data_IF_469192725353
#
_entry.id   IF_469192725353
#
_cell.length_a   1.000
_cell.length_b   1.000
_cell.length_c   1.000
_cell.angle_alpha   90.00
_cell.angle_beta   90.00
_cell.angle_gamma   90.00
#
_symmetry.space_group_name_H-M   'P 1'
#
loop_
_entity.id
_entity.type
_entity.pdbx_description
1 polymer ?
#
# COMPACT_ATOMS: atom_id res chain seq x y z
N UNK A 1 -6.92 -22.75 3.92
CA UNK A 1 -7.91 -22.01 3.38
C UNK A 1 -8.19 -21.52 3.05
N UNK A 2 -8.67 -20.06 3.79
CA UNK A 2 -9.63 -19.46 4.95
C UNK A 2 -10.54 -18.79 3.95
N UNK A 3 -11.80 -19.13 3.87
CA UNK A 3 -12.98 -18.63 2.92
C UNK A 3 -13.39 -17.63 2.49
N UNK A 4 -12.50 -16.40 2.98
CA UNK A 4 -12.67 -15.51 2.28
C UNK A 4 -13.00 -14.78 0.68
N UNK A 5 -12.48 -16.01 0.06
CA UNK A 5 -12.47 -15.92 -1.79
C UNK A 5 -13.71 -15.90 -2.19
N UNK A 6 -14.59 -16.84 -1.61
CA UNK A 6 -15.83 -16.70 -2.20
C UNK A 6 -17.03 -16.28 -2.51
N UNK A 7 -17.12 -14.78 -2.99
CA UNK A 7 -18.09 -13.95 -3.14
C UNK A 7 -17.22 -12.51 -3.64
N UNK A 8 -16.67 -11.90 -4.01
CA UNK A 8 -16.01 -11.10 -4.31
C UNK A 8 -15.95 -10.62 -5.62
N UNK A 9 -17.19 -9.43 -6.58
CA UNK A 9 -16.72 -9.75 -8.03
C UNK A 9 -15.97 -8.57 -8.09
N UNK A 10 -14.60 -8.83 -8.97
CA UNK A 10 -13.46 -7.61 -9.38
C UNK A 10 -13.83 -7.52 -10.29
N UNK A 11 -14.54 -8.21 -11.62
CA UNK A 11 -15.04 -7.87 -12.87
C UNK A 11 -15.11 -6.21 -13.46
N UNK A 12 -14.14 -6.28 -14.25
CA UNK A 12 -14.31 -4.82 -15.16
C UNK A 12 -13.43 -4.03 -13.96
N UNK A 13 -12.93 -4.46 -12.87
CA UNK A 13 -11.75 -3.36 -12.17
C UNK A 13 -10.35 -3.52 -13.55
N UNK A 14 -9.74 -2.70 -13.38
CA UNK A 14 -8.26 -2.39 -13.84
C UNK A 14 -7.00 -2.05 -13.09
N UNK A 15 -6.17 -3.10 -12.61
CA UNK A 15 -5.45 -2.68 -12.06
C UNK A 15 -4.02 -2.39 -12.26
N UNK A 16 -3.36 -0.78 -12.26
CA UNK A 16 -2.23 -0.91 -12.04
C UNK A 16 -0.85 -1.22 -11.25
N UNK A 17 -0.06 -2.00 -11.50
CA UNK A 17 1.03 -1.83 -10.35
C UNK A 17 1.86 -1.14 -10.47
N UNK A 18 2.32 -0.40 -9.52
CA UNK A 18 3.10 1.06 -9.31
C UNK A 18 4.22 0.37 -8.50
N UNK A 19 5.43 -0.04 -9.48
CA UNK A 19 6.58 -0.48 -9.37
C UNK A 19 8.36 0.78 -9.02
N UNK A 20 8.16 1.20 -8.25
CA UNK A 20 9.39 1.98 -7.98
C UNK A 20 11.17 0.99 -7.67
N UNK A 21 11.87 0.86 -8.77
CA UNK A 21 12.87 0.34 -9.20
C UNK A 21 14.20 1.18 -9.31
N UNK A 22 14.69 1.88 -8.34
CA UNK A 22 15.67 2.49 -7.91
C UNK A 22 17.15 1.81 -8.94
N UNK A 23 17.30 0.75 -8.29
CA UNK A 23 18.89 -0.01 -9.52
C UNK A 23 18.12 -0.81 -10.25
N UNK A 24 17.16 -0.77 -11.01
CA UNK A 24 16.70 -1.60 -12.72
C UNK A 24 16.43 -2.49 -11.92
N UNK A 25 16.18 -3.43 -10.56
CA UNK A 25 15.72 -4.66 -10.55
C UNK A 25 14.89 -4.44 -9.75
N UNK A 26 14.41 -6.43 -9.82
CA UNK A 26 13.59 -6.62 -8.54
C UNK A 26 13.98 -8.01 -8.09
N UNK A 27 13.66 -8.36 -6.78
CA UNK A 27 14.10 -9.70 -6.43
C UNK A 27 13.35 -10.46 -7.44
N UNK A 28 13.62 -11.91 -7.53
CA UNK A 28 13.33 -13.10 -8.54
C UNK A 28 12.04 -13.57 -7.95
N UNK A 29 11.45 -13.19 -6.34
CA UNK A 29 10.60 -13.48 -5.65
C UNK A 29 9.50 -12.55 -6.13
N UNK A 30 9.95 -11.33 -6.09
CA UNK A 30 8.68 -10.33 -6.59
C UNK A 30 8.21 -10.93 -7.82
N UNK A 31 9.31 -10.55 -8.96
CA UNK A 31 8.83 -11.11 -10.26
C UNK A 31 8.59 -12.61 -10.40
N UNK A 32 8.39 -13.51 -9.59
CA UNK A 32 7.43 -14.64 -9.66
C UNK A 32 6.06 -13.94 -9.23
N UNK A 33 6.09 -13.40 -7.94
CA UNK A 33 4.99 -13.02 -7.54
C UNK A 33 4.07 -12.18 -8.78
N UNK A 34 4.68 -10.86 -9.35
CA UNK A 34 4.04 -10.40 -10.91
C UNK A 34 3.49 -11.34 -11.53
N UNK A 35 4.80 -12.21 -12.10
CA UNK A 35 3.99 -13.26 -13.27
C UNK A 35 2.84 -14.58 -12.95
N UNK A 36 2.74 -14.84 -11.57
CA UNK A 36 1.21 -15.21 -11.15
C UNK A 36 0.58 -14.46 -10.87
N UNK A 37 -0.02 -12.85 -10.27
CA UNK A 37 -0.46 -11.82 -10.53
C UNK A 37 -1.12 -12.01 -11.87
N UNK A 38 -0.33 -11.48 -13.25
CA UNK A 38 -0.64 -11.14 -14.19
C UNK A 38 -1.45 -12.84 -15.27
N UNK A 39 -1.02 -13.90 -14.61
CA UNK A 39 -1.59 -15.21 -14.84
C UNK A 39 -2.90 -15.36 -14.12
N UNK A 40 -3.12 -14.73 -12.84
CA UNK A 40 -4.66 -14.92 -12.47
C UNK A 40 -5.53 -14.12 -12.51
N UNK A 41 -4.73 -12.62 -12.49
CA UNK A 41 -6.02 -11.70 -13.25
C UNK A 41 -7.09 -11.50 -13.81
N UNK A 42 -6.70 -12.26 -15.15
CA UNK A 42 -7.85 -12.63 -15.70
C UNK A 42 -9.28 -13.33 -15.22
N UNK A 43 -8.65 -14.35 -14.69
CA UNK A 43 -9.23 -15.48 -13.91
C UNK A 43 -10.32 -14.59 -13.04
N UNK A 44 -10.26 -13.34 -12.68
CA UNK A 44 -10.87 -12.54 -11.47
C UNK A 44 -11.70 -11.45 -12.33
N UNK A 45 -11.46 -11.67 -13.63
CA UNK A 45 -12.39 -10.46 -14.75
C UNK A 45 -11.24 -9.14 -14.13
N UNK A 46 -9.99 -9.38 -13.89
CA UNK A 46 -9.48 -8.05 -13.57
C UNK A 46 -8.34 -7.85 -14.69
N UNK A 47 -8.31 -6.57 -15.53
CA UNK A 47 -7.59 -6.05 -16.09
C UNK A 47 -6.22 -5.44 -15.58
N UNK A 48 -4.89 -5.82 -15.82
CA UNK A 48 -3.97 -5.58 -15.30
C UNK A 48 -2.38 -4.37 -16.29
N UNK A 49 -2.29 -3.71 -15.66
CA UNK A 49 -0.91 -2.54 -15.92
C UNK A 49 0.06 -2.95 -14.96
N UNK A 50 1.28 -2.73 -15.54
CA UNK A 50 2.36 -2.77 -14.84
C UNK A 50 3.28 -1.26 -14.99
N UNK A 51 3.40 -0.29 -14.09
CA UNK A 51 4.45 0.61 -14.96
C UNK A 51 5.31 0.93 -13.52
N UNK A 52 6.52 1.02 -14.12
CA UNK A 52 7.56 1.21 -13.15
C UNK A 52 8.32 2.46 -13.54
N UNK A 53 9.39 2.88 -12.24
CA UNK A 53 10.42 4.03 -12.49
C UNK A 53 11.24 3.43 -12.13
N UNK A 54 12.75 3.43 -12.62
CA UNK A 54 13.74 2.78 -12.66
C UNK A 54 15.08 4.33 -12.28
N UNK A 55 16.07 3.95 -11.80
CA UNK A 55 17.18 5.29 -11.72
C UNK A 55 16.19 6.37 -10.79
N UNK A 56 15.57 6.61 -10.20
CA UNK A 56 14.91 7.73 -9.50
C UNK A 56 14.94 7.54 -8.28
N UNK A 57 16.52 8.59 -7.81
CA UNK A 57 17.14 8.11 -6.50
C UNK A 57 15.86 8.89 -5.16
N UNK A 58 14.84 9.77 -5.75
CA UNK A 58 14.26 10.46 -5.27
C UNK A 58 12.61 9.72 -5.07
N UNK A 59 12.13 8.83 -4.15
CA UNK A 59 11.39 7.93 -4.08
C UNK A 59 9.86 8.70 -3.92
N UNK A 60 9.63 9.94 -3.59
CA UNK A 60 8.77 10.70 -3.66
C UNK A 60 8.78 11.12 -4.94
N UNK A 61 9.20 11.27 -5.92
CA UNK A 61 9.39 11.32 -7.08
C UNK A 61 8.63 10.88 -8.09
N UNK A 62 9.94 9.42 -7.58
CA UNK A 62 9.21 8.30 -8.72
C UNK A 62 7.77 8.02 -8.32
N UNK A 63 6.99 7.68 -6.64
CA UNK A 63 5.77 7.39 -6.69
C UNK A 63 5.08 8.65 -7.41
N UNK A 64 5.20 9.88 -7.35
CA UNK A 64 4.54 11.10 -7.95
C UNK A 64 4.43 10.68 -9.69
N UNK A 65 5.30 10.29 -10.23
CA UNK A 65 5.19 9.88 -11.93
C UNK A 65 4.91 8.47 -12.17
N UNK A 66 4.67 7.66 -11.25
CA UNK A 66 3.48 6.84 -10.95
C UNK A 66 2.45 6.80 -11.19
N UNK A 67 1.68 7.45 -9.87
CA UNK A 67 0.28 8.30 -9.80
C UNK A 67 0.87 8.99 -11.54
N UNK A 68 0.88 10.09 -11.55
CA UNK A 68 0.92 10.52 -13.00
C UNK A 68 0.50 9.62 -14.03
N UNK A 69 1.29 8.56 -14.62
CA UNK A 69 1.16 7.55 -15.28
C UNK A 69 -0.07 6.80 -15.31
N UNK A 70 -0.68 6.29 -13.78
CA UNK A 70 -1.98 6.06 -13.66
C UNK A 70 -3.02 6.73 -14.37
N UNK A 71 -2.79 8.27 -13.60
CA UNK A 71 -4.32 9.32 -13.94
C UNK A 71 -4.38 9.17 -15.23
N UNK A 72 -3.40 9.13 -15.82
CA UNK A 72 -3.15 9.14 -17.46
C UNK A 72 -3.94 7.80 -18.04
N UNK A 73 -3.87 6.39 -17.47
CA UNK A 73 -4.29 5.25 -17.95
C UNK A 73 -6.13 5.31 -17.11
N UNK A 74 -6.55 4.43 -18.00
CA UNK A 74 -7.90 3.47 -17.70
C UNK A 74 -8.03 3.31 -16.84
N UNK A 75 -6.84 2.76 -15.75
CA UNK A 75 -7.03 2.01 -14.32
C UNK A 75 -7.53 2.45 -12.99
N UNK A 76 -8.33 1.56 -12.56
CA UNK A 76 -9.68 2.19 -11.46
C UNK A 76 -8.87 2.41 -10.06
N UNK A 77 -7.95 0.96 -9.80
CA UNK A 77 -6.93 1.10 -8.99
C UNK A 77 -5.67 0.88 -9.44
N UNK A 78 -4.71 1.15 -8.04
CA UNK A 78 -3.25 1.43 -8.01
C UNK A 78 -2.64 0.90 -6.53
N UNK A 79 -1.99 -0.60 -7.30
CA UNK A 79 -1.05 -1.01 -6.31
C UNK A 79 0.15 -0.25 -6.41
N UNK A 80 1.20 0.18 -5.18
CA UNK A 80 2.66 0.62 -4.97
C UNK A 80 2.58 -1.20 -4.63
N UNK A 81 3.87 -1.40 -5.19
CA UNK A 81 4.53 -2.53 -4.29
C UNK A 81 5.81 -2.23 -4.46
N UNK A 82 6.53 -1.92 -3.81
CA UNK A 82 8.39 -1.79 -3.68
C UNK A 82 8.89 -3.04 -4.33
N UNK A 83 10.15 -2.27 -4.82
CA UNK A 83 11.17 -3.67 -5.61
C UNK A 83 11.41 -5.42 -5.21
N UNK A 84 11.73 -5.18 -3.97
CA UNK A 84 12.24 -5.85 -3.19
C UNK A 84 10.84 -6.61 -1.81
N UNK A 85 9.81 -6.44 -2.40
CA UNK A 85 8.22 -7.27 -1.34
C UNK A 85 8.26 -8.25 -2.70
N UNK A 86 8.12 -9.12 -2.01
CA UNK A 86 6.97 -10.10 -2.53
C UNK A 86 6.20 -10.88 -1.98
N UNK A 87 4.84 -11.49 -2.47
CA UNK A 87 3.48 -11.41 -2.20
C UNK A 87 2.86 -12.72 -2.77
N UNK A 88 1.87 -13.07 -2.15
CA UNK A 88 0.85 -14.33 -3.38
C UNK A 88 -0.01 -13.09 -3.67
N UNK A 89 -0.54 -13.92 -5.55
CA UNK A 89 -1.27 -13.13 -5.85
C UNK A 89 -2.86 -12.66 -5.31
N UNK A 90 -3.65 -13.87 -4.57
CA UNK A 90 -4.44 -13.50 -3.41
C UNK A 90 -4.37 -12.65 -3.09
N UNK A 91 -3.23 -11.88 -2.27
CA UNK A 91 -2.72 -10.71 -1.71
C UNK A 91 -3.30 -9.51 -1.99
N UNK A 92 -3.15 -9.85 -3.38
CA UNK A 92 -3.67 -8.44 -4.26
C UNK A 92 -5.28 -8.20 -4.32
N UNK A 93 -5.77 -9.46 -4.18
CA UNK A 93 -6.87 -9.64 -4.99
C UNK A 93 -8.43 -9.55 -3.15
N UNK A 94 -7.52 -9.80 -2.80
CA UNK A 94 -7.93 -9.40 -1.24
C UNK A 94 -8.07 -7.94 -0.68
N UNK A 95 -7.23 -7.14 -1.33
CA UNK A 95 -6.53 -5.63 -1.31
C UNK A 95 -8.24 -5.10 -1.89
N UNK A 96 -8.08 -5.72 -3.27
CA UNK A 96 -8.39 -5.12 -4.40
C UNK A 96 -10.30 -5.42 -3.95
N UNK A 97 -11.01 -6.51 -2.73
CA UNK A 97 -11.92 -7.34 -2.49
C UNK A 97 -12.52 -6.31 -1.59
N UNK A 98 -11.54 -5.55 -0.28
CA UNK A 98 -11.62 -5.02 0.89
C UNK A 98 -12.24 -3.50 0.26
N UNK A 99 -11.78 -2.89 -1.14
CA UNK A 99 -11.63 -1.59 -1.67
C UNK A 99 -13.05 -2.09 -2.67
N UNK A 100 -13.81 -2.67 -2.67
CA UNK A 100 -15.41 -2.54 -3.15
C UNK A 100 -16.04 -1.51 -2.39
N UNK A 101 -16.03 -1.85 -0.41
CA UNK A 101 -16.38 -1.08 0.21
C UNK A 101 -16.34 0.40 -0.21
N UNK A 102 -17.30 1.18 -0.45
CA UNK A 102 -16.89 2.95 -0.78
C UNK A 102 -16.12 3.32 0.71
N UNK A 103 -16.03 3.16 1.69
CA UNK A 103 -15.21 3.54 2.46
C UNK A 103 -13.96 3.24 2.54
N UNK A 104 -13.40 2.20 2.16
CA UNK A 104 -12.02 1.47 2.21
C UNK A 104 -11.21 1.47 1.23
N UNK A 105 -11.01 2.37 0.93
CA UNK A 105 -10.37 3.55 -0.62
C UNK A 105 -8.74 3.35 -0.54
N UNK A 106 -8.13 3.08 0.78
CA UNK A 106 -6.80 3.02 0.87
C UNK A 106 -6.97 2.08 1.79
N UNK A 107 -5.94 0.58 1.39
CA UNK A 107 -5.94 -0.75 1.98
C UNK A 107 -4.51 -1.28 1.84
N UNK A 108 -3.85 -2.01 2.58
CA UNK A 108 -2.24 -2.05 2.88
C UNK A 108 -2.14 -3.56 3.33
N UNK A 109 -1.13 -4.12 3.17
CA UNK A 109 -0.03 -5.18 4.02
C UNK A 109 0.45 -4.49 4.44
N UNK A 110 1.05 -4.63 6.18
CA UNK A 110 2.68 -3.81 6.09
C UNK A 110 3.93 -5.17 6.05
N UNK A 111 4.61 -4.80 5.26
CA UNK A 111 5.89 -6.00 5.58
C UNK A 111 6.56 -5.61 6.12
N UNK A 112 7.47 -6.82 7.19
CA UNK A 112 8.23 -6.44 8.14
C UNK A 112 9.78 -6.06 7.31
N UNK A 113 9.89 -4.77 8.53
CA UNK A 113 11.20 -4.32 7.98
C UNK A 113 12.44 -5.22 7.62
N UNK A 114 13.26 -4.85 7.37
CA UNK A 114 14.67 -5.85 6.98
C UNK A 114 16.21 -5.59 8.13
N UNK A 115 14.76 -6.19 9.49
CA UNK A 115 15.67 -6.18 10.73
C UNK A 115 15.61 -7.44 11.39
N UNK A 116 16.23 -8.52 12.21
CA UNK A 116 16.05 -8.98 13.23
C UNK A 116 15.14 -8.99 13.88
N UNK A 117 14.98 -8.22 14.60
CA UNK A 117 13.54 -7.84 15.37
C UNK A 117 12.81 -7.41 14.23
N UNK A 118 11.29 -8.48 14.57
CA UNK A 118 10.17 -8.03 14.34
C UNK A 118 9.27 -6.70 14.20
N UNK A 119 10.13 -6.05 13.26
CA UNK A 119 9.26 -4.35 13.57
C UNK A 119 8.54 -4.26 11.94
N UNK A 120 7.46 -3.50 12.16
CA UNK A 120 6.61 -3.02 11.15
C UNK A 120 6.23 -1.61 11.38
N UNK A 121 6.24 -0.91 10.31
CA UNK A 121 6.21 0.04 9.89
C UNK A 121 4.81 0.72 9.91
N UNK A 122 4.12 1.10 10.68
CA UNK A 122 2.64 1.59 11.03
C UNK A 122 2.59 2.28 12.01
N UNK A 123 1.44 3.29 11.77
CA UNK A 123 0.97 3.82 13.27
C UNK A 123 -0.93 3.16 13.23
N UNK A 124 -0.54 3.08 14.44
CA UNK A 124 -2.31 2.35 14.26
C UNK A 124 -3.43 3.52 15.17
N UNK A 125 -4.89 3.50 14.52
CA UNK A 125 -5.72 4.21 15.26
C UNK A 125 -6.42 3.42 16.46
N UNK A 126 -6.39 4.56 17.34
CA UNK A 126 -7.29 4.30 18.07
C UNK A 126 -8.16 5.18 18.71
N UNK A 127 -9.24 4.79 19.47
CA UNK A 127 -10.51 5.50 19.93
C UNK A 127 -10.05 6.29 20.91
N UNK A 128 -11.18 6.91 21.39
CA UNK A 128 -11.33 7.83 22.51
C UNK A 128 -10.92 6.53 23.86
N UNK A 129 -11.15 5.44 23.90
CA UNK A 129 -11.23 4.23 25.21
C UNK A 129 -9.46 3.95 24.81
N UNK A 130 -8.87 4.09 23.84
CA UNK A 130 -7.61 3.34 23.54
C UNK A 130 -7.61 1.74 23.15
N UNK A 131 -8.79 2.21 22.39
CA UNK A 131 -8.82 0.72 21.86
C UNK A 131 -8.40 0.75 20.55
N UNK A 132 -7.94 -0.31 19.88
CA UNK A 132 -7.27 -0.45 18.54
C UNK A 132 -9.30 -0.24 17.50
N UNK A 133 -8.88 0.34 16.71
CA UNK A 133 -9.96 0.47 15.33
C UNK A 133 -10.10 -0.47 14.49
N UNK A 134 -10.93 -1.55 14.75
CA UNK A 134 -11.00 -2.65 13.99
C UNK A 134 -12.81 -2.51 12.92
N UNK A 135 -12.70 -3.15 12.08
CA UNK A 135 -14.17 -3.20 11.55
C UNK A 135 -14.23 -4.83 12.02
N UNK A 136 -15.24 -4.83 11.69
CA UNK A 136 -16.27 -6.22 12.27
C UNK A 136 -15.66 -7.40 11.19
N UNK A 137 -14.86 -7.39 10.46
CA UNK A 137 -14.44 -8.98 9.55
C UNK A 137 -13.05 -8.62 9.67
N UNK A 138 -12.03 -8.10 10.76
CA UNK A 138 -10.79 -8.18 10.84
C UNK A 138 -9.56 -6.84 9.95
N UNK A 139 -10.26 -6.15 9.60
CA UNK A 139 -9.27 -5.03 8.86
C UNK A 139 -8.81 -4.27 10.17
N UNK A 140 -7.87 -3.67 10.46
CA UNK A 140 -7.41 -2.61 11.21
C UNK A 140 -7.57 -1.38 10.71
N UNK A 141 -7.72 0.08 11.55
CA UNK A 141 -7.43 1.43 11.10
C UNK A 141 -6.43 2.34 11.33
N UNK A 142 -5.50 2.21 10.19
CA UNK A 142 -4.14 2.84 10.47
C UNK A 142 -4.45 4.50 10.18
N UNK A 143 -3.38 4.96 11.09
CA UNK A 143 -3.00 6.38 10.83
C UNK A 143 -2.09 6.49 9.91
N UNK A 144 -1.03 5.62 9.84
CA UNK A 144 0.17 5.79 8.48
C UNK A 144 0.61 4.75 8.70
N UNK A 145 0.60 4.34 7.23
CA UNK A 145 1.43 2.96 7.15
C UNK A 145 2.37 3.01 5.55
N UNK A 146 3.38 2.14 5.59
CA UNK A 146 4.23 2.01 4.57
C UNK A 146 3.58 1.74 3.27
N UNK A 147 3.76 2.62 2.25
CA UNK A 147 3.61 2.36 0.78
C UNK A 147 4.17 1.13 0.00
N UNK A 148 5.08 0.75 1.13
CA UNK A 148 4.99 -0.38 -0.03
C UNK A 148 4.48 -1.57 -0.19
N UNK A 149 2.97 -2.13 0.13
CA UNK A 149 2.38 -2.81 -0.40
C UNK A 149 1.10 -2.35 0.15
N UNK A 150 0.54 -1.05 -0.56
CA UNK A 150 -0.91 -0.36 -0.44
C UNK A 150 -1.64 0.14 -1.55
N UNK A 151 -2.65 -1.01 -1.68
CA UNK A 151 -3.79 -0.43 -2.64
C UNK A 151 -4.49 0.74 -2.41
N UNK A 152 -4.82 1.91 -3.44
CA UNK A 152 -5.64 2.96 -3.50
C UNK A 152 -6.22 3.08 -4.58
N UNK A 153 -7.53 3.43 -4.18
CA UNK A 153 -7.82 3.94 -5.56
C UNK A 153 -7.86 5.22 -5.88
N UNK A 154 -8.34 5.13 -7.07
CA UNK A 154 -8.27 6.22 -8.45
C UNK A 154 -9.20 8.05 -7.87
N UNK A 155 -10.08 7.60 -7.02
CA UNK A 155 -10.93 9.00 -6.56
C UNK A 155 -9.96 9.52 -5.37
N UNK A 156 -8.94 8.52 -4.54
CA UNK A 156 -7.99 9.42 -4.12
C UNK A 156 -7.11 10.40 -3.85
N UNK A 157 -6.35 10.07 -5.41
CA UNK A 157 -5.88 10.36 -6.22
C UNK A 157 -6.34 12.00 -6.91
N UNK A 158 -7.36 11.68 -7.36
CA UNK A 158 -7.86 12.67 -7.78
C UNK A 158 -8.94 13.61 -7.37
N UNK A 159 -9.29 13.31 -5.86
CA UNK A 159 -9.59 14.42 -4.99
C UNK A 159 -8.34 14.96 -4.34
N UNK A 160 -7.08 14.08 -4.45
CA UNK A 160 -6.13 15.39 -3.69
C UNK A 160 -5.06 16.12 -4.46
N UNK A 161 -5.36 15.89 -5.83
CA UNK A 161 -4.84 16.53 -7.39
C UNK A 161 -6.00 18.00 -7.01
N UNK A 162 -7.07 17.71 -6.50
CA UNK A 162 -8.76 18.56 -6.77
C UNK A 162 -8.22 19.86 -5.46
N UNK A 163 -8.25 19.27 -4.76
CA UNK A 163 -8.37 19.86 -3.54
C UNK A 163 -7.06 20.83 -3.66
N UNK A 164 -5.78 20.20 -4.15
CA UNK A 164 -4.69 20.99 -4.06
C UNK A 164 -3.99 21.49 -5.59
N UNK A 165 -4.15 22.50 -5.72
CA UNK A 165 -3.63 23.10 -7.60
C UNK A 165 -2.13 22.99 -7.59
N UNK A 166 -1.93 23.62 -5.95
CA UNK A 166 -0.75 24.06 -6.06
C UNK A 166 0.69 23.16 -6.20
N UNK A 167 0.21 21.90 -5.68
CA UNK A 167 0.93 20.73 -5.91
C UNK A 167 1.35 20.55 -7.36
N UNK A 168 1.24 21.08 -8.17
CA UNK A 168 1.46 20.98 -9.35
C UNK A 168 2.44 21.74 -9.70
N UNK A 169 3.57 20.73 -10.55
CA UNK A 169 5.14 21.32 -11.20
C UNK A 169 5.49 20.75 -12.34
N UNK A 170 6.17 21.45 -12.83
CA UNK A 170 7.08 21.18 -13.98
C UNK A 170 8.15 19.97 -13.83
N UNK A 171 8.60 18.97 -14.32
CA UNK A 171 9.40 17.80 -13.76
C UNK A 171 10.53 17.70 -15.47
N UNK A 172 11.13 18.51 -15.02
CA UNK A 172 12.22 18.99 -16.39
C UNK A 172 12.53 17.75 -17.08
N UNK A 173 12.85 16.53 -15.97
CA UNK A 173 13.37 15.22 -16.49
C UNK A 173 12.65 14.23 -17.33
N UNK A 174 11.31 14.77 -17.33
CA UNK A 174 10.42 13.37 -18.26
C UNK A 174 9.88 14.60 -19.14
N UNK A 175 9.40 15.68 -19.39
CA UNK A 175 9.12 17.15 -19.57
C UNK A 175 7.68 16.77 -19.39
N UNK A 176 7.24 16.73 -18.26
CA UNK A 176 5.46 16.49 -17.90
C UNK A 176 5.35 17.51 -17.01
N UNK A 177 3.85 17.79 -16.92
CA UNK A 177 3.47 17.80 -15.59
C UNK A 177 3.09 16.84 -14.76
N UNK A 178 3.31 17.24 -13.15
CA UNK A 178 3.44 16.03 -12.04
C UNK A 178 2.67 17.08 -10.33
N UNK A 179 2.20 16.14 -9.90
CA UNK A 179 2.12 16.63 -8.65
C UNK A 179 2.56 15.92 -7.77
N UNK A 180 3.13 16.57 -6.44
CA UNK A 180 3.57 16.23 -5.31
C UNK A 180 2.60 15.91 -4.35
N UNK A 181 2.21 14.63 -4.88
CA UNK A 181 0.75 13.93 -3.81
C UNK A 181 2.20 13.28 -2.71
N UNK A 182 3.26 12.81 -3.22
CA UNK A 182 4.28 12.32 -2.27
C UNK A 182 5.14 13.02 -2.00
N UNK A 183 5.34 13.53 -0.91
CA UNK A 183 6.22 14.74 -0.69
C UNK A 183 7.17 14.69 0.46
N UNK A 184 8.10 14.80 1.41
CA UNK A 184 8.79 14.73 2.45
C UNK A 184 8.36 16.12 3.64
N UNK A 185 8.43 15.96 4.61
CA UNK A 185 8.15 17.11 5.17
C UNK A 185 8.78 17.08 6.64
N UNK A 186 9.36 18.08 7.00
CA UNK A 186 10.00 18.69 8.39
C UNK A 186 9.08 19.21 9.44
N UNK A 187 8.86 18.30 10.39
CA UNK A 187 7.96 18.82 11.39
C UNK A 187 8.47 19.39 12.67
N UNK A 188 7.61 19.66 13.82
CA UNK A 188 8.35 19.68 15.60
C UNK A 188 9.26 18.60 15.37
N UNK A 189 8.64 17.50 15.35
CA UNK A 189 8.40 16.07 15.62
C UNK A 189 9.92 15.50 15.01
N UNK A 190 10.49 16.18 13.91
CA UNK A 190 11.41 15.65 12.84
C UNK A 190 10.73 15.40 11.40
N UNK A 191 11.50 14.80 10.81
CA UNK A 191 11.63 14.32 9.18
C UNK A 191 10.21 13.25 9.23
N UNK A 192 9.72 13.63 8.52
CA UNK A 192 8.30 12.73 8.21
C UNK A 192 8.66 12.51 6.50
N UNK A 193 8.61 10.62 6.15
CA UNK A 193 8.57 10.13 5.40
C UNK A 193 7.62 10.30 4.20
N UNK A 194 7.78 10.24 3.01
CA UNK A 194 6.94 10.13 1.68
C UNK A 194 5.34 9.70 2.09
N UNK A 195 5.63 8.29 2.34
CA UNK A 195 4.59 7.56 2.95
C UNK A 195 3.60 7.42 3.76
N UNK A 196 4.15 7.90 5.22
CA UNK A 196 3.23 9.03 6.05
C UNK A 196 2.35 10.02 5.80
N UNK A 197 3.31 11.30 5.11
CA UNK A 197 3.04 12.54 4.74
C UNK A 197 1.86 12.30 3.71
N UNK A 198 1.60 10.91 2.98
CA UNK A 198 0.20 10.65 2.01
C UNK A 198 -0.43 9.98 2.34
N UNK A 199 -0.88 9.35 3.45
CA UNK A 199 -1.93 8.76 4.54
C UNK A 199 -2.32 9.87 5.26
N UNK A 200 -1.19 11.33 5.72
CA UNK A 200 -1.94 12.52 6.70
C UNK A 200 -2.77 13.21 5.74
N UNK A 201 -2.01 13.24 4.16
CA UNK A 201 -3.10 13.91 3.31
C UNK A 201 -4.06 13.33 2.64
N UNK A 202 -4.39 12.43 2.35
CA UNK A 202 -5.29 11.35 2.41
C UNK A 202 -6.32 11.22 3.49
N UNK A 203 -6.05 11.39 4.74
CA UNK A 203 -6.92 11.57 5.52
C UNK A 203 -7.18 13.11 6.39
N UNK A 204 -6.73 14.15 5.84
CA UNK A 204 -7.44 15.67 5.85
C UNK A 204 -8.67 15.68 4.51
N UNK A 205 -8.44 14.94 3.89
CA UNK A 205 -9.70 14.63 2.68
C UNK A 205 -10.71 13.74 2.89
N UNK A 206 -10.74 13.23 4.55
CA UNK A 206 -11.71 12.42 4.93
C UNK A 206 -11.38 10.89 4.44
N UNK A 207 -10.61 10.71 3.74
CA UNK A 207 -10.32 9.09 3.55
C UNK A 207 -9.45 8.43 4.75
N UNK A 208 -9.83 7.37 4.93
CA UNK A 208 -9.65 5.63 5.58
C UNK A 208 -8.25 5.21 5.80
N UNK A 209 -7.22 4.63 6.30
CA UNK A 209 -5.95 3.96 5.77
C UNK A 209 -6.80 2.97 6.26
N UNK A 210 -6.53 1.46 6.05
CA UNK A 210 -6.86 0.32 6.21
C UNK A 210 -5.69 -0.90 6.30
N UNK A 211 -5.49 -1.80 7.00
CA UNK A 211 -4.75 -2.40 7.02
C UNK A 211 -5.22 -4.29 7.09
N UNK A 212 -4.65 -4.36 6.64
CA UNK A 212 -4.86 -6.48 6.15
C UNK A 212 -4.14 -7.24 7.32
N UNK A 213 -4.58 -7.16 8.49
CA UNK A 213 -3.09 -7.95 9.15
C UNK A 213 -2.70 -9.25 8.73
N UNK A 214 -3.67 -9.96 8.04
CA UNK A 214 -3.70 -11.01 7.35
C UNK A 214 -2.55 -11.81 6.38
N UNK A 215 -2.28 -10.40 5.68
CA UNK A 215 -1.47 -10.53 4.59
C UNK A 215 0.00 -10.56 5.26
N UNK A 216 0.55 -11.65 4.69
CA UNK A 216 2.08 -12.56 4.71
C UNK A 216 2.88 -11.66 3.62
N UNK A 217 3.96 -10.70 3.89
CA UNK A 217 4.45 -10.46 2.96
C UNK A 217 6.13 -10.70 3.00
N UNK A 218 7.10 -11.09 2.05
CA UNK A 218 8.75 -11.49 2.55
C UNK A 218 9.11 -9.94 1.89
N UNK A 219 9.89 -9.73 2.58
CA UNK A 219 10.83 -8.41 2.68
C UNK A 219 12.74 -8.65 2.08
N UNK A 220 12.86 -8.52 0.78
CA UNK A 220 14.22 -9.13 0.40
C UNK A 220 15.21 -8.09 0.70
N UNK A 221 16.14 -8.61 1.07
CA UNK A 221 17.71 -7.84 1.76
C UNK A 221 18.87 -9.04 1.51
N UNK A 222 19.69 -9.05 2.63
CA UNK A 222 20.87 -10.16 2.32
C UNK A 222 20.09 -11.10 2.71
N UNK A 223 18.72 -11.60 3.15
CA UNK A 223 17.93 -12.59 3.38
C UNK A 223 16.34 -12.24 2.99
N UNK A 224 15.77 -13.23 3.15
CA UNK A 224 14.21 -12.52 3.08
C UNK A 224 13.70 -12.43 4.96
N UNK A 225 12.73 -11.40 5.15
CA UNK A 225 12.13 -10.97 6.39
C UNK A 225 10.73 -11.24 6.25
N UNK A 226 10.62 -12.41 6.11
CA UNK A 226 8.72 -12.59 5.92
C UNK A 226 8.19 -12.58 7.49
N UNK A 227 6.73 -12.22 7.38
CA UNK A 227 6.53 -12.14 8.48
C UNK A 227 4.33 -11.81 8.36
N UNK A 228 3.77 -11.67 8.80
CA UNK A 228 2.39 -11.30 8.56
C UNK A 228 2.09 -10.33 10.25
N UNK A 229 1.78 -9.09 10.08
CA UNK A 229 1.94 -8.17 11.19
C UNK A 229 0.62 -8.75 12.03
N UNK A 230 -0.50 -9.05 11.46
CA UNK A 230 -1.51 -9.89 12.40
C UNK A 230 -0.42 -10.52 13.93
N UNK A 231 0.10 -11.89 12.51
CA UNK A 231 0.91 -12.61 13.40
C UNK A 231 2.08 -12.45 15.01
N UNK A 232 2.72 -11.28 14.31
CA UNK A 232 4.08 -10.98 14.96
C UNK A 232 3.73 -9.62 15.83
N UNK A 233 2.34 -9.03 15.48
CA UNK A 233 2.07 -7.58 16.42
C UNK A 233 0.83 -7.84 17.41
N UNK A 234 0.02 -8.10 16.42
CA UNK A 234 -1.42 -7.55 16.42
C UNK A 234 -1.88 -8.53 17.49
N UNK A 235 -1.98 -9.82 17.37
CA UNK A 235 -2.82 -10.88 18.08
C UNK A 235 -1.85 -11.21 19.57
N UNK A 236 -1.04 -10.91 19.40
CA UNK A 236 -0.15 -11.14 20.86
C UNK A 236 -1.07 -10.19 21.43
N UNK A 237 -1.09 -8.59 21.04
CA UNK A 237 -1.38 -7.67 22.09
C UNK A 237 -2.94 -7.70 22.29
N UNK A 238 -3.54 -8.32 21.86
CA UNK A 238 -5.09 -8.52 22.08
C UNK A 238 -5.24 -9.35 22.79
N UNK A 239 -4.47 -10.78 23.14
CA UNK A 239 -4.68 -11.60 24.17
C UNK A 239 -4.61 -11.29 25.41
N UNK A 240 -5.90 -11.59 26.11
CA UNK A 240 -5.94 -10.76 27.72
C UNK A 240 -4.58 -11.14 28.40
N UNK A 241 -3.53 -10.38 29.39
CA UNK A 241 -2.34 -10.81 29.30
C UNK A 241 -2.69 -12.27 30.83
N UNK A 242 -2.28 -13.29 30.62
CA UNK A 242 -1.70 -14.56 31.05
C UNK A 242 -2.05 -14.37 32.60
N UNK A 243 -2.88 -13.86 33.66
CA UNK A 243 -2.55 -13.85 34.74
C UNK A 243 -1.69 -14.99 35.00
N UNK A 244 -0.03 -14.50 35.44
CA UNK A 244 0.44 -14.56 36.11
C UNK A 244 0.12 -15.71 37.48
N UNK A 245 -0.35 -16.85 37.60
CA UNK A 245 -0.65 -17.80 38.38
C UNK A 245 0.58 -17.91 39.25
#
# INVERSE_FOLDING_TARGET
MREVQKGFNLAGRHLFVALPAYDFKVSLKLAISLARLAQEAPQHGVELSIGSICGCSVVSRARNLLVQDFIESSATDLIFIDSDINFEASDVFRLMAWAIDPTKNIVAGVPRTRSVDKVYIADLDYDENNELTMNGMGLVRGKRVATAFMLVQRKVFETLIEANPQWKYWDKRTDRNLFTVFDFLLTEEGYMGEDFLFCDRARAQGFEVWIDPTIKLGHMGVQEYAGAFGDDILYPMLKPAEVAA
#
